data_IF_854751826332
#
_entry.id   IF_854751826332
#
_cell.length_a   1.000
_cell.length_b   1.000
_cell.length_c   1.000
_cell.angle_alpha   90.00
_cell.angle_beta   90.00
_cell.angle_gamma   90.00
#
_symmetry.space_group_name_H-M   'P 1'
#
loop_
_entity.id
_entity.type
_entity.pdbx_description
1 polymer ?
#
# COMPACT_ATOMS: atom_id res chain seq x y z
N UNK A 1 -8.85 9.87 -13.16
CA UNK A 1 -8.62 8.54 -12.19
C UNK A 1 -8.51 7.22 -12.65
N UNK A 2 -7.94 6.63 -12.24
CA UNK A 2 -7.00 5.89 -12.93
C UNK A 2 -7.21 4.47 -12.03
N UNK A 3 -7.78 4.81 -10.37
CA UNK A 3 -8.00 3.50 -9.78
C UNK A 3 -9.16 2.82 -10.01
N UNK A 4 -10.05 2.46 -11.14
CA UNK A 4 -11.42 2.22 -11.19
C UNK A 4 -11.36 1.28 -12.38
N UNK A 5 -9.97 1.03 -12.67
CA UNK A 5 -9.37 -0.37 -13.51
C UNK A 5 -8.43 -1.71 -13.03
N UNK A 6 -9.16 -1.47 -11.42
CA UNK A 6 -7.97 -2.76 -10.91
C UNK A 6 -9.16 -3.47 -10.37
N UNK A 7 -8.93 -4.60 -10.81
CA UNK A 7 -10.23 -5.89 -10.50
C UNK A 7 -10.72 -6.36 -9.28
N UNK A 8 -10.13 -5.16 -8.30
CA UNK A 8 -10.20 -5.66 -6.92
C UNK A 8 -10.86 -4.20 -5.96
N UNK A 9 -12.34 -4.51 -5.55
CA UNK A 9 -12.50 -3.27 -4.62
C UNK A 9 -11.50 -3.09 -3.29
N UNK A 10 -11.34 -4.16 -2.90
CA UNK A 10 -10.41 -3.89 -0.93
C UNK A 10 -8.60 -3.40 -1.58
N UNK A 11 -8.33 -3.51 -3.10
CA UNK A 11 -6.91 -2.91 -3.48
C UNK A 11 -7.59 -1.11 -3.67
N UNK A 12 -8.59 -1.21 -4.33
CA UNK A 12 -8.61 0.60 -4.49
C UNK A 12 -9.00 1.38 -2.93
N UNK A 13 -10.04 0.44 -1.97
CA UNK A 13 -10.19 1.15 -0.81
C UNK A 13 -8.43 1.57 0.17
N UNK A 14 -7.42 -0.07 0.03
CA UNK A 14 -6.28 -0.01 0.70
C UNK A 14 -5.46 1.31 0.04
N UNK A 15 -5.72 2.17 -1.02
CA UNK A 15 -4.96 2.78 -1.74
C UNK A 15 -5.13 4.35 -1.38
N UNK A 16 -7.11 4.08 -1.23
CA UNK A 16 -7.29 4.99 -1.05
C UNK A 16 -7.08 5.90 0.85
N UNK A 17 -7.15 4.86 1.43
CA UNK A 17 -6.58 4.75 2.77
C UNK A 17 -5.17 5.13 3.17
N UNK A 18 -4.37 4.83 2.57
CA UNK A 18 -2.89 4.65 2.32
C UNK A 18 -2.65 6.26 2.00
N UNK A 19 -3.02 7.17 0.58
CA UNK A 19 -3.06 7.98 0.00
C UNK A 19 -3.83 9.31 1.06
N UNK A 20 -4.70 8.76 1.93
CA UNK A 20 -5.31 9.94 2.82
C UNK A 20 -4.50 9.92 3.97
N UNK A 21 -3.18 8.86 4.10
CA UNK A 21 -2.77 8.85 5.88
C UNK A 21 -1.21 9.34 4.86
N UNK A 22 -0.90 9.34 4.19
CA UNK A 22 0.32 10.48 3.75
C UNK A 22 -0.09 11.59 3.26
N UNK A 23 -0.50 12.60 4.16
CA UNK A 23 -1.10 13.61 3.45
C UNK A 23 -0.82 15.15 3.24
N UNK A 24 0.40 14.76 3.62
CA UNK A 24 1.30 16.09 2.75
C UNK A 24 3.14 15.60 2.62
N UNK A 25 3.22 14.56 3.21
CA UNK A 25 4.93 14.20 3.05
C UNK A 25 4.97 13.06 2.17
N UNK A 26 4.64 13.12 0.84
CA UNK A 26 5.43 12.23 0.03
C UNK A 26 6.59 12.81 -0.87
N UNK A 27 7.28 12.81 -0.70
CA UNK A 27 8.76 12.85 -1.14
C UNK A 27 8.69 12.11 -2.43
N UNK A 28 9.15 13.17 -3.80
CA UNK A 28 8.69 12.84 -4.88
C UNK A 28 9.91 11.47 -5.71
N UNK A 29 10.24 10.83 -4.68
CA UNK A 29 10.52 9.34 -4.79
C UNK A 29 9.75 8.51 -4.67
N UNK A 30 8.17 8.44 -3.60
CA UNK A 30 7.91 7.95 -3.24
C UNK A 30 6.15 7.81 -4.19
N UNK A 31 6.37 8.87 -4.49
CA UNK A 31 4.96 9.01 -5.97
C UNK A 31 5.96 8.20 -7.21
N UNK A 32 6.86 8.55 -7.37
CA UNK A 32 7.67 7.37 -8.37
C UNK A 32 7.40 5.98 -8.19
N UNK A 33 8.02 5.63 -7.11
CA UNK A 33 7.44 4.20 -6.95
C UNK A 33 6.10 3.84 -6.64
N UNK A 34 5.00 4.72 -6.42
CA UNK A 34 3.93 4.70 -6.36
C UNK A 34 3.51 4.30 -7.97
N UNK A 35 3.66 4.75 -8.57
CA UNK A 35 2.97 4.84 -9.92
C UNK A 35 3.86 3.94 -10.74
N UNK A 36 4.90 3.42 -10.28
CA UNK A 36 5.74 2.12 -10.55
C UNK A 36 4.58 0.68 -10.49
N UNK A 37 4.32 1.04 -8.81
CA UNK A 37 3.86 -0.02 -7.94
C UNK A 37 2.70 -0.06 -8.77
N UNK A 38 1.97 1.26 -9.17
CA UNK A 38 0.25 1.27 -10.28
C UNK A 38 0.26 0.66 -11.35
N UNK A 39 1.63 0.42 -12.14
CA UNK A 39 2.09 -0.38 -13.41
C UNK A 39 1.49 -2.19 -13.04
N UNK A 40 1.97 -2.28 -11.88
CA UNK A 40 2.02 -3.70 -11.78
C UNK A 40 0.71 -4.22 -11.36
N UNK A 41 0.52 -6.01 -11.59
CA UNK A 41 -1.08 -6.65 -11.82
C UNK A 41 -1.32 -6.49 -10.48
N UNK A 42 -2.49 -6.43 -10.07
CA UNK A 42 -3.38 -6.72 -9.41
C UNK A 42 -2.90 -8.22 -8.23
N UNK A 43 -3.06 -8.82 -9.19
CA UNK A 43 -2.57 -10.55 -8.20
C UNK A 43 -1.56 -10.45 -7.84
N UNK A 44 -0.07 -9.51 -8.28
CA UNK A 44 1.06 -9.62 -7.77
C UNK A 44 0.76 -8.45 -6.53
N UNK A 45 -0.25 -7.24 -6.59
CA UNK A 45 -0.11 -6.39 -5.30
C UNK A 45 -0.31 -7.21 -3.71
N UNK A 46 -1.76 -7.87 -4.27
CA UNK A 46 -2.31 -8.40 -3.66
C UNK A 46 -0.98 -9.60 -2.67
N UNK A 47 -0.60 -10.45 -3.67
CA UNK A 47 0.32 -11.22 -3.25
C UNK A 47 1.86 -10.65 -2.32
N UNK A 48 2.54 -9.08 -2.70
CA UNK A 48 2.87 -8.86 -1.85
C UNK A 48 2.24 -7.97 -0.36
N UNK A 49 1.34 -7.54 -0.74
CA UNK A 49 0.24 -7.02 0.64
C UNK A 49 0.17 -8.53 1.94
N UNK A 50 -0.57 -9.49 0.65
CA UNK A 50 -0.44 -10.76 1.77
C UNK A 50 0.73 -11.50 2.18
N UNK A 51 2.03 -11.17 2.05
CA UNK A 51 3.34 -11.55 1.99
C UNK A 51 3.22 -12.82 1.58
N UNK A 52 2.48 -12.83 0.70
CA UNK A 52 2.53 -14.98 -0.12
C UNK A 52 3.46 -14.82 -1.61
N UNK A 53 3.85 -13.93 -1.55
CA UNK A 53 5.55 -12.90 -2.72
C UNK A 53 6.37 -12.38 -2.36
N UNK A 54 7.56 -12.71 -2.72
CA UNK A 54 8.79 -11.82 -2.04
C UNK A 54 8.82 -10.33 -2.72
N UNK A 55 8.46 -9.21 -2.46
CA UNK A 55 8.13 -7.69 -2.61
C UNK A 55 9.42 -7.36 -2.91
N UNK A 56 9.93 -6.44 -4.16
CA UNK A 56 11.34 -6.09 -4.47
C UNK A 56 11.61 -4.69 -3.55
N UNK A 57 13.09 -4.41 -3.67
CA UNK A 57 12.91 -4.00 -2.19
C UNK A 57 13.01 -2.27 -2.09
N UNK A 58 12.99 -2.28 -3.33
CA UNK A 58 12.27 -0.67 -3.36
C UNK A 58 11.10 -0.14 -3.25
N UNK A 59 9.98 -1.38 -3.36
CA UNK A 59 8.67 -0.63 -2.57
C UNK A 59 8.26 -1.82 -1.59
N UNK A 60 9.82 -2.45 -0.82
CA UNK A 60 9.47 -2.92 0.32
C UNK A 60 9.17 -1.40 1.41
N UNK A 61 9.55 -0.33 1.35
CA UNK A 61 9.01 0.41 2.32
C UNK A 61 7.91 1.20 2.03
N UNK A 62 6.97 1.31 0.69
CA UNK A 62 6.04 1.97 0.15
C UNK A 62 4.95 0.69 0.81
N UNK A 63 4.83 -0.50 1.08
CA UNK A 63 4.04 -1.90 1.10
C UNK A 63 3.85 -1.67 2.20
N UNK A 64 5.16 -1.63 3.31
CA UNK A 64 5.03 -1.67 4.73
C UNK A 64 3.88 -0.17 5.23
N UNK A 65 4.24 0.76 4.83
CA UNK A 65 3.24 1.86 4.79
C UNK A 65 1.88 1.62 4.32
N UNK A 66 1.40 0.59 3.47
CA UNK A 66 0.53 0.21 3.02
C UNK A 66 0.01 -0.54 3.35
N UNK A 67 0.29 -1.63 4.37
CA UNK A 67 0.19 -2.45 5.20
C UNK A 67 0.00 -1.91 6.53
N UNK A 68 0.76 -0.84 7.18
CA UNK A 68 0.48 -0.07 8.34
C UNK A 68 -0.76 0.83 8.22
N UNK A 69 -0.87 1.20 7.26
CA UNK A 69 -2.14 1.63 7.10
C UNK A 69 -3.54 1.02 6.86
N UNK A 70 -3.26 -0.09 5.73
CA UNK A 70 -4.42 -0.77 5.81
C UNK A 70 -5.23 -2.03 7.12
N UNK A 71 -4.05 -2.35 7.48
CA UNK A 71 -4.19 -2.99 9.14
C UNK A 71 -3.15 -2.31 10.02
N UNK A 72 -4.27 -0.83 10.15
CA UNK A 72 -3.84 0.06 11.89
C UNK A 72 -3.85 -1.25 13.01
N UNK A 73 -2.78 -1.96 13.55
CA UNK A 73 -2.58 -2.89 14.93
C UNK A 73 -3.21 -1.56 15.78
N UNK A 74 -4.70 -2.30 15.85
CA UNK A 74 -5.58 -1.68 17.17
C UNK A 74 -4.96 -1.56 18.10
N UNK A 75 -4.23 -0.51 18.76
CA UNK A 75 -3.68 -0.33 20.06
C UNK A 75 -4.21 -0.65 21.01
N UNK A 76 -4.56 -2.41 21.14
CA UNK A 76 -4.95 -3.17 22.53
C UNK A 76 -3.75 -3.49 22.96
N UNK A 77 -3.29 -3.22 23.97
CA UNK A 77 -2.28 -3.96 24.88
C UNK A 77 -1.27 -3.30 25.24
N UNK A 78 -0.12 -1.89 25.57
CA UNK A 78 0.69 -1.59 25.89
C UNK A 78 0.34 -1.16 27.06
N UNK A 79 -0.65 -1.43 28.44
CA UNK A 79 -0.13 -0.83 29.86
C UNK A 79 -0.85 -2.24 30.77
N UNK A 80 0.52 -2.15 31.30
CA UNK A 80 0.41 -2.84 32.35
C UNK A 80 -0.35 -2.20 33.92
#
# INVERSE_FOLDING_TARGET
MRCRARGTLELCVLLERFINSVDDELDQGLMTDLEELLHESDDELLSWICGTAECPQRFKRLLNRIRSAAFPESPEKQNR
#
